data_IF_375205834366
#
_entry.id   IF_375205834366
#
_cell.length_a   1.000
_cell.length_b   1.000
_cell.length_c   1.000
_cell.angle_alpha   90.00
_cell.angle_beta   90.00
_cell.angle_gamma   90.00
#
_symmetry.space_group_name_H-M   'P 1'
#
loop_
_entity.id
_entity.type
_entity.pdbx_description
1 polymer ?
#
# COMPACT_ATOMS: atom_id res chain seq x y z
N UNK A 1 36.99 52.71 -33.67
CA UNK A 1 35.48 52.43 -34.44
C UNK A 1 35.73 51.18 -34.41
N UNK A 2 34.83 50.39 -32.90
CA UNK A 2 34.52 48.92 -32.87
C UNK A 2 32.94 48.59 -32.94
N UNK A 3 32.97 48.02 -33.82
CA UNK A 3 31.43 47.37 -34.41
C UNK A 3 30.87 46.74 -32.91
N UNK A 4 29.80 46.76 -32.73
CA UNK A 4 29.20 45.24 -31.96
C UNK A 4 28.67 44.32 -32.43
N UNK A 5 29.17 43.26 -31.65
CA UNK A 5 28.85 42.13 -31.85
C UNK A 5 27.55 41.84 -31.43
N UNK A 6 26.57 41.31 -32.16
CA UNK A 6 25.31 41.24 -32.11
C UNK A 6 25.16 39.55 -30.84
N UNK A 7 24.75 39.51 -29.94
CA UNK A 7 24.05 38.48 -28.80
C UNK A 7 22.72 38.53 -29.04
N UNK A 8 22.55 37.94 -29.62
CA UNK A 8 21.09 37.61 -30.64
C UNK A 8 20.85 35.93 -30.65
N UNK A 9 22.24 35.23 -30.77
CA UNK A 9 21.70 33.52 -31.17
C UNK A 9 22.76 33.20 -30.04
N UNK A 10 21.96 32.96 -28.83
CA UNK A 10 22.65 31.69 -27.41
C UNK A 10 22.00 31.86 -26.59
N UNK A 11 20.48 31.35 -26.82
CA UNK A 11 19.69 31.34 -25.55
C UNK A 11 18.63 30.30 -25.89
N UNK A 12 18.81 29.14 -26.87
CA UNK A 12 17.93 28.57 -27.39
C UNK A 12 18.61 26.86 -27.39
N UNK A 13 19.68 26.45 -26.70
CA UNK A 13 20.13 25.09 -26.72
C UNK A 13 20.85 24.22 -25.35
N UNK A 14 20.01 24.37 -24.45
CA UNK A 14 20.09 23.96 -23.15
C UNK A 14 18.97 23.04 -22.96
N UNK A 15 17.70 23.32 -22.73
CA UNK A 15 16.71 23.14 -22.10
C UNK A 15 16.39 22.20 -22.91
N UNK A 16 16.65 20.24 -23.21
CA UNK A 16 16.52 19.64 -24.43
C UNK A 16 16.53 18.19 -23.55
N UNK A 17 17.28 17.90 -22.38
CA UNK A 17 17.44 16.89 -22.01
C UNK A 17 17.01 16.61 -20.54
N UNK A 18 16.04 16.40 -20.17
CA UNK A 18 15.51 16.28 -18.57
C UNK A 18 14.06 15.28 -18.43
N UNK A 19 13.74 14.51 -19.57
CA UNK A 19 12.72 13.68 -19.82
C UNK A 19 13.11 12.15 -20.17
N UNK A 20 14.32 11.61 -19.73
CA UNK A 20 14.28 9.97 -19.96
C UNK A 20 14.40 9.65 -18.39
N UNK A 21 12.60 9.32 -18.70
CA UNK A 21 12.23 7.76 -18.13
C UNK A 21 12.99 7.72 -16.64
N UNK A 22 12.33 7.94 -15.77
CA UNK A 22 11.58 7.57 -14.38
C UNK A 22 10.84 6.39 -14.74
N UNK A 23 11.52 5.35 -15.75
CA UNK A 23 10.77 3.81 -15.54
C UNK A 23 10.44 3.43 -14.17
N UNK A 24 9.46 3.88 -13.21
CA UNK A 24 8.81 3.48 -12.17
C UNK A 24 8.84 1.99 -12.48
N UNK A 25 9.71 1.12 -11.97
CA UNK A 25 9.53 -0.15 -11.87
C UNK A 25 8.52 -0.98 -10.94
N UNK A 26 7.80 -0.37 -10.86
CA UNK A 26 6.72 -0.83 -9.42
C UNK A 26 5.90 -2.09 -10.46
N UNK A 27 6.75 -2.98 -10.43
CA UNK A 27 6.06 -4.16 -10.97
C UNK A 27 6.08 -5.51 -9.54
N UNK A 28 6.08 -5.09 -8.48
CA UNK A 28 6.45 -5.67 -7.02
C UNK A 28 4.94 -7.05 -7.00
N UNK A 29 3.76 -6.52 -7.52
CA UNK A 29 2.88 -6.98 -7.83
C UNK A 29 2.70 -8.41 -8.57
N UNK A 30 3.26 -7.84 -9.62
CA UNK A 30 3.21 -9.38 -10.95
C UNK A 30 3.54 -10.54 -10.19
N UNK A 31 4.80 -10.75 -9.77
CA UNK A 31 5.35 -12.34 -8.79
C UNK A 31 5.61 -12.39 -7.20
N UNK A 32 4.47 -11.75 -6.76
CA UNK A 32 4.50 -11.47 -5.47
C UNK A 32 3.57 -12.82 -5.03
N UNK A 33 4.06 -13.40 -3.97
CA UNK A 33 3.60 -14.56 -3.26
C UNK A 33 3.25 -14.44 -1.73
N UNK A 34 1.83 -14.31 -1.52
CA UNK A 34 1.56 -13.64 -0.14
C UNK A 34 1.07 -15.08 0.56
N UNK A 35 1.90 -15.11 1.50
CA UNK A 35 1.59 -16.01 2.45
C UNK A 35 -0.02 -15.75 3.37
N UNK A 36 -0.81 -16.72 3.08
CA UNK A 36 -2.52 -16.69 3.18
C UNK A 36 -2.48 -17.50 4.74
N UNK A 37 -1.54 -18.13 5.49
CA UNK A 37 -1.89 -19.08 6.34
C UNK A 37 -1.09 -18.25 7.62
N UNK A 38 -0.67 -17.03 7.75
CA UNK A 38 -0.19 -15.91 8.60
C UNK A 38 -0.40 -14.71 8.31
N UNK A 39 -2.14 -14.53 8.46
CA UNK A 39 -2.54 -13.02 7.70
C UNK A 39 -2.56 -12.23 9.28
N UNK A 40 -1.66 -10.81 8.89
CA UNK A 40 -1.09 -10.00 9.95
C UNK A 40 -2.28 -8.82 10.25
N UNK A 41 -2.35 -9.20 11.70
CA UNK A 41 -3.23 -7.72 12.15
C UNK A 41 -2.68 -6.60 12.40
N UNK A 42 -2.93 -5.28 11.28
CA UNK A 42 -2.37 -3.99 11.59
C UNK A 42 -3.66 -3.22 12.10
N UNK A 43 -3.33 -2.79 13.62
CA UNK A 43 -4.58 -1.75 14.04
C UNK A 43 -3.41 -0.65 14.71
N UNK A 44 -4.02 0.63 14.04
CA UNK A 44 -3.54 1.66 14.36
C UNK A 44 -3.91 2.88 13.61
N UNK A 45 -3.28 3.88 13.19
CA UNK A 45 -3.46 5.48 13.12
C UNK A 45 -2.70 5.64 11.59
N UNK A 46 -3.61 6.10 10.42
CA UNK A 46 -3.29 6.40 9.58
C UNK A 46 -2.33 7.85 9.26
N UNK A 47 -1.04 7.67 9.15
CA UNK A 47 -0.03 8.60 8.73
C UNK A 47 0.15 8.81 7.39
N UNK A 48 -0.87 8.11 6.10
CA UNK A 48 -0.75 8.50 5.15
C UNK A 48 -1.56 7.87 4.23
N UNK A 49 -2.53 8.97 3.31
CA UNK A 49 -2.87 7.69 2.55
C UNK A 49 -3.11 7.87 0.65
N UNK A 50 -2.76 7.18 0.17
CA UNK A 50 -3.35 7.55 -1.63
C UNK A 50 -3.88 6.36 -2.20
N UNK A 51 -4.86 7.12 -2.66
CA UNK A 51 -6.38 6.26 -3.38
C UNK A 51 -6.21 6.83 -4.73
N UNK A 52 -4.81 6.63 -5.76
CA UNK A 52 -4.82 6.32 -6.54
C UNK A 52 -4.14 5.31 -7.68
N UNK A 53 -4.38 5.11 -8.90
CA UNK A 53 -3.72 4.30 -9.48
C UNK A 53 -2.39 3.91 -9.39
N UNK A 54 -1.77 2.96 -9.47
CA UNK A 54 -2.21 1.66 -9.92
C UNK A 54 -2.76 0.53 -8.88
N UNK A 55 -2.51 1.43 -6.95
CA UNK A 55 -3.17 1.14 -5.78
C UNK A 55 -3.42 1.42 -4.83
N UNK A 56 -4.36 1.69 -4.23
CA UNK A 56 -4.68 2.56 -2.81
C UNK A 56 -3.66 2.32 -2.22
N UNK A 57 -2.92 2.81 -0.98
CA UNK A 57 -1.90 2.50 -0.27
C UNK A 57 -1.98 3.50 1.18
N UNK A 58 -1.81 2.80 2.00
CA UNK A 58 -2.48 3.25 3.24
C UNK A 58 -0.42 3.38 4.27
N UNK A 59 -0.53 4.17 4.53
CA UNK A 59 0.51 3.97 5.67
C UNK A 59 -0.08 3.89 7.10
N UNK A 60 -0.11 3.03 7.81
CA UNK A 60 -0.71 2.80 9.67
C UNK A 60 0.69 2.86 10.27
N UNK A 61 0.45 3.48 11.31
CA UNK A 61 1.58 3.59 12.83
C UNK A 61 0.86 2.53 13.78
N UNK A 62 1.33 1.46 13.69
CA UNK A 62 1.03 0.17 14.10
C UNK A 62 0.95 0.54 15.61
N UNK A 63 -0.30 0.16 16.40
CA UNK A 63 -0.08 0.68 18.25
C UNK A 63 -1.18 -0.86 18.68
N UNK A 64 -1.93 -1.55 18.29
CA UNK A 64 -2.67 -2.63 18.62
C UNK A 64 -1.29 -3.98 18.56
N UNK A 65 -1.25 -4.72 20.27
CA UNK A 65 -0.78 -5.54 20.67
C UNK A 65 -1.42 -7.08 20.18
N UNK A 66 -2.71 -7.25 20.46
CA UNK A 66 -3.51 -7.69 20.61
C UNK A 66 -4.67 -7.99 18.76
N UNK A 67 -4.67 -9.17 18.93
CA UNK A 67 -5.69 -9.75 18.02
C UNK A 67 -7.15 -9.31 18.23
N UNK A 68 -7.91 -8.06 17.74
CA UNK A 68 -8.81 -7.80 17.96
C UNK A 68 -10.08 -9.18 17.96
N UNK A 69 -11.15 -9.09 18.72
CA UNK A 69 -12.68 -9.60 18.47
C UNK A 69 -13.00 -9.17 17.00
N UNK A 70 -12.54 -9.84 15.63
CA UNK A 70 -13.24 -9.30 14.48
C UNK A 70 -14.30 -10.39 14.14
N UNK A 71 -15.47 -9.76 13.96
CA UNK A 71 -17.04 -10.27 13.48
C UNK A 71 -15.70 -9.77 11.96
N UNK A 72 -15.17 -11.25 11.20
CA UNK A 72 -14.68 -11.11 10.49
C UNK A 72 -15.53 -11.01 8.52
N UNK A 73 -16.42 -11.86 8.84
CA UNK A 73 -17.30 -11.88 6.93
C UNK A 73 -16.05 -12.65 6.41
N UNK A 74 -15.15 -13.42 6.65
CA UNK A 74 -13.72 -13.96 6.63
C UNK A 74 -13.27 -14.32 5.03
N UNK A 75 -12.82 -12.93 4.15
CA UNK A 75 -12.58 -13.42 3.28
C UNK A 75 -11.50 -14.77 2.80
N UNK A 76 -11.86 -15.66 1.88
CA UNK A 76 -10.86 -16.53 1.60
C UNK A 76 -9.76 -17.01 1.37
N UNK A 77 -9.42 -15.77 0.93
CA UNK A 77 -7.78 -15.62 1.07
C UNK A 77 -6.94 -15.43 2.39
N UNK A 78 -7.89 -15.62 3.58
CA UNK A 78 -6.78 -15.58 4.90
C UNK A 78 -7.32 -16.98 5.44
N UNK A 79 -6.55 -17.95 5.57
CA UNK A 79 -6.75 -19.41 5.84
C UNK A 79 -5.89 -20.14 7.58
N UNK A 80 -4.66 -19.08 7.85
CA UNK A 80 -4.32 -19.38 8.98
C UNK A 80 -5.17 -18.69 10.30
N UNK A 81 -3.97 -18.83 11.25
CA UNK A 81 -4.81 -17.63 12.34
C UNK A 81 -4.52 -16.48 12.20
N UNK A 82 -5.01 -15.41 12.63
CA UNK A 82 -4.48 -14.22 12.44
C UNK A 82 -3.34 -14.08 13.35
N UNK A 83 -2.48 -13.30 13.44
CA UNK A 83 -1.61 -12.69 14.30
C UNK A 83 -1.01 -11.34 14.26
N UNK A 84 -0.60 -11.01 15.60
CA UNK A 84 0.16 -9.75 15.49
C UNK A 84 1.54 -9.84 15.62
N UNK A 85 2.73 -9.18 14.77
CA UNK A 85 3.87 -8.88 14.73
C UNK A 85 4.31 -8.04 15.99
N UNK A 86 5.17 -8.66 16.48
CA UNK A 86 5.94 -7.14 18.05
C UNK A 86 6.60 -6.35 16.61
N UNK A 87 7.54 -6.97 15.70
CA UNK A 87 8.67 -6.14 15.01
C UNK A 87 7.66 -5.15 14.06
N UNK A 88 6.11 -5.45 13.94
CA UNK A 88 5.38 -4.36 13.49
C UNK A 88 4.72 -3.11 14.33
N UNK A 89 4.70 -3.28 15.92
CA UNK A 89 4.34 -2.14 16.80
C UNK A 89 5.18 -1.31 17.04
N UNK A 90 4.41 0.05 16.96
CA UNK A 90 5.07 1.27 16.98
C UNK A 90 5.62 1.52 15.40
N UNK A 91 5.99 1.16 14.67
CA UNK A 91 6.21 1.25 13.30
C UNK A 91 5.18 1.59 12.20
N UNK A 92 5.58 2.25 11.54
CA UNK A 92 4.72 2.92 9.90
C UNK A 92 4.77 1.44 8.92
N UNK A 93 3.64 0.84 8.74
CA UNK A 93 3.48 -0.21 7.81
C UNK A 93 3.14 0.42 6.92
N UNK A 94 3.38 0.17 5.62
CA UNK A 94 2.90 0.63 4.28
C UNK A 94 2.00 -0.48 4.07
N UNK A 95 0.98 -0.12 3.37
CA UNK A 95 -0.18 -1.35 3.15
C UNK A 95 -0.86 -1.30 1.51
N UNK A 96 -0.60 -2.11 0.76
CA UNK A 96 -1.16 -1.98 -0.74
C UNK A 96 -2.93 -2.66 -0.60
N UNK A 97 -3.62 -2.18 -1.04
CA UNK A 97 -4.71 -2.30 -1.01
C UNK A 97 -5.16 -2.93 -2.55
N UNK A 98 -6.14 -4.15 -2.84
CA UNK A 98 -6.82 -4.48 -4.12
C UNK A 98 -6.87 -3.10 -5.35
N UNK A 99 -6.48 -3.79 -6.04
CA UNK A 99 -7.04 -2.28 -7.08
C UNK A 99 -8.23 -2.79 -7.80
N UNK A 100 -9.47 -2.47 -6.94
CA UNK A 100 -10.68 -2.43 -7.35
C UNK A 100 -11.49 -1.39 -6.34
N UNK A 101 -12.86 -0.81 -7.09
CA UNK A 101 -13.39 0.42 -6.52
C UNK A 101 -13.89 0.46 -5.55
N UNK A 102 -14.02 -0.45 -4.78
CA UNK A 102 -14.25 -0.28 -3.14
C UNK A 102 -13.48 0.04 -2.50
N UNK A 103 -11.82 -0.31 -2.74
CA UNK A 103 -11.13 0.35 -2.05
C UNK A 103 -10.13 1.82 -2.44
N UNK A 104 -10.45 2.21 -3.59
CA UNK A 104 -10.51 3.61 -3.80
C UNK A 104 -11.72 4.93 -3.30
N UNK A 105 -12.47 4.08 -3.44
CA UNK A 105 -13.88 5.15 -2.76
C UNK A 105 -13.31 5.37 -1.13
N UNK A 106 -12.14 4.90 -0.63
CA UNK A 106 -11.97 4.80 0.73
C UNK A 106 -11.48 6.53 1.04
N UNK A 107 -10.89 7.03 -0.36
CA UNK A 107 -10.60 8.24 -0.17
C UNK A 107 -11.47 9.39 0.29
N UNK A 108 -12.81 9.38 0.37
CA UNK A 108 -13.71 10.12 0.96
C UNK A 108 -14.03 9.50 2.06
N UNK A 109 -13.48 8.31 3.23
CA UNK A 109 -14.16 7.84 3.60
C UNK A 109 -12.51 8.09 4.96
N UNK A 110 -11.69 8.11 4.47
CA UNK A 110 -10.46 7.71 5.28
C UNK A 110 -9.23 9.17 5.40
N UNK A 111 -8.98 9.69 6.82
CA UNK A 111 -8.34 10.40 6.68
C UNK A 111 -6.84 10.37 7.36
N UNK A 112 -5.90 11.12 7.64
CA UNK A 112 -4.70 11.18 8.36
C UNK A 112 -5.19 11.20 9.54
N UNK A 113 -4.94 10.68 10.63
CA UNK A 113 -5.30 10.55 12.32
C UNK A 113 -6.20 9.30 12.64
N UNK A 114 -7.16 8.97 11.10
CA UNK A 114 -7.71 8.18 11.46
C UNK A 114 -7.28 6.72 12.44
N UNK A 115 -8.13 5.77 13.18
CA UNK A 115 -7.82 4.53 13.43
C UNK A 115 -7.87 3.58 12.46
N UNK A 116 -7.69 2.47 12.05
CA UNK A 116 -8.23 1.27 11.08
C UNK A 116 -7.56 -0.05 11.83
N UNK A 117 -8.48 -1.13 11.92
CA UNK A 117 -8.00 -2.44 11.55
C UNK A 117 -7.73 -2.64 10.16
N UNK A 118 -6.47 -3.62 9.86
CA UNK A 118 -6.39 -3.85 8.60
C UNK A 118 -5.85 -5.59 8.83
N UNK A 119 -6.13 -6.48 8.29
CA UNK A 119 -5.65 -7.32 7.63
C UNK A 119 -4.75 -7.65 6.54
N UNK A 120 -3.61 -7.97 6.51
CA UNK A 120 -2.91 -8.10 5.64
C UNK A 120 -1.97 -9.54 5.08
N UNK A 121 -1.36 -9.48 4.38
CA UNK A 121 -0.66 -10.70 3.90
C UNK A 121 0.84 -10.14 3.72
N UNK A 122 1.74 -10.57 4.68
CA UNK A 122 3.24 -10.37 4.05
C UNK A 122 3.52 -11.51 2.30
N UNK A 123 4.40 -10.48 1.42
CA UNK A 123 4.66 -10.91 0.33
C UNK A 123 6.32 -11.75 0.60
N UNK A 124 5.86 -12.84 0.27
CA UNK A 124 7.03 -14.05 0.72
C UNK A 124 8.64 -13.74 0.55
N UNK A 125 8.65 -12.71 -0.95
CA UNK A 125 9.88 -12.22 -1.26
C UNK A 125 10.13 -10.90 -0.61
N UNK A 126 11.30 -10.50 -1.57
CA UNK A 126 11.43 -8.97 -0.51
C UNK A 126 11.11 -8.10 -1.54
N UNK A 127 10.59 -7.13 -1.49
CA UNK A 127 11.00 -6.50 -0.45
C UNK A 127 9.84 -6.45 1.12
N UNK A 128 9.15 -7.77 0.60
CA UNK A 128 8.31 -8.37 1.79
C UNK A 128 6.56 -7.45 2.25
N UNK A 129 6.50 -6.56 0.95
CA UNK A 129 5.09 -6.33 0.94
C UNK A 129 4.03 -6.52 1.46
N UNK A 130 3.25 -5.63 2.45
CA UNK A 130 2.01 -5.83 2.72
C UNK A 130 0.80 -5.60 1.98
N UNK A 131 -0.04 -6.71 1.97
CA UNK A 131 -0.94 -6.34 0.57
C UNK A 131 -2.39 -6.80 1.65
N UNK A 132 -3.65 -6.28 1.30
CA UNK A 132 -4.82 -5.86 1.53
C UNK A 132 -6.06 -6.33 0.70
N UNK A 133 -7.29 -7.36 1.61
CA UNK A 133 -8.53 -7.13 1.01
C UNK A 133 -9.15 -7.07 1.97
N UNK A 134 -9.35 -6.16 2.71
CA UNK A 134 -10.03 -6.14 4.36
C UNK A 134 -9.77 -5.08 4.87
N UNK A 135 -10.21 -4.20 5.37
CA UNK A 135 -10.20 -3.35 6.49
C UNK A 135 -11.09 -2.48 7.53
N UNK A 136 -11.30 -2.19 8.13
CA UNK A 136 -12.21 -2.32 9.09
C UNK A 136 -11.96 -0.56 10.22
N UNK A 137 -12.81 0.22 9.54
CA UNK A 137 -12.77 2.06 9.87
C UNK A 137 -13.16 1.89 11.14
N UNK A 138 -13.21 3.13 11.77
CA UNK A 138 -13.28 3.73 12.79
C UNK A 138 -14.38 3.57 13.49
N UNK A 139 -15.44 3.89 12.26
CA UNK A 139 -16.89 3.54 12.67
C UNK A 139 -17.50 2.46 12.84
N UNK A 140 -16.11 1.65 12.50
CA UNK A 140 -16.58 -0.04 12.91
C UNK A 140 -17.32 -0.51 11.57
N UNK A 141 -17.69 0.05 10.81
CA UNK A 141 -17.41 -0.62 9.33
C UNK A 141 -16.62 -1.16 8.75
N UNK A 142 -16.84 -2.29 7.98
CA UNK A 142 -15.64 -3.36 7.37
C UNK A 142 -16.17 -2.84 5.96
N UNK A 143 -14.67 -3.30 5.09
CA UNK A 143 -14.46 -2.88 3.81
C UNK A 143 -13.84 -4.46 3.28
N UNK A 144 -14.07 -5.25 2.50
CA UNK A 144 -13.71 -6.60 1.84
C UNK A 144 -14.12 -7.05 0.60
N UNK A 145 -12.50 -7.95 0.31
CA UNK A 145 -13.10 -7.92 -1.18
C UNK A 145 -12.57 -9.71 -1.62
N UNK A 146 -13.05 -10.26 -1.37
CA UNK A 146 -12.96 -11.70 -2.16
C UNK A 146 -12.30 -12.01 -3.39
N UNK A 147 -12.20 -11.37 -4.28
CA UNK A 147 -11.94 -11.95 -5.76
C UNK A 147 -10.27 -11.99 -6.06
N UNK A 148 -9.60 -12.36 -4.61
CA UNK A 148 -8.32 -12.86 -5.06
C UNK A 148 -7.49 -12.27 -6.45
N UNK A 149 -6.69 -11.06 -5.98
CA UNK A 149 -6.22 -10.90 -6.85
C UNK A 149 -4.30 -10.82 -7.43
N UNK A 150 -4.56 -12.01 -6.11
CA UNK A 150 -2.97 -12.41 -5.95
C UNK A 150 -2.36 -12.99 -5.98
N UNK A 151 -1.08 -13.99 -6.27
CA UNK A 151 -1.35 -15.25 -5.48
C UNK A 151 -0.70 -15.55 -4.21
N UNK A 152 -1.51 -16.19 -3.51
CA UNK A 152 -1.48 -17.27 -2.15
C UNK A 152 -0.46 -18.27 -2.41
N UNK A 153 0.34 -18.36 -1.42
CA UNK A 153 1.17 -19.68 -0.65
C UNK A 153 0.63 -20.09 0.82
N UNK A 154 1.03 -21.42 0.88
CA UNK A 154 0.76 -21.65 2.19
C UNK A 154 2.09 -21.75 3.18
N UNK A 155 2.60 -20.33 3.95
CA UNK A 155 3.69 -20.69 4.72
C UNK A 155 4.71 -19.71 2.98
N UNK A 156 5.48 -18.57 3.81
CA UNK A 156 6.43 -18.68 2.83
C UNK A 156 8.03 -19.60 3.14
N UNK A 157 8.53 -20.07 2.38
CA UNK A 157 9.86 -20.72 2.23
C UNK A 157 10.80 -20.16 1.85
#
# INVERSE_FOLDING_TARGET
>A
MLKALNHRILFSLVMGAGLIGSAVLAHHGVSGQYDSSSPIVLSGMVTRATFAPPHPVLSVRVEGRDVPALDLNRPDEFTGPFIVREEDVGEVREIEFSPVGEFYALGDRIRVGDRVTVLALRNCRPPHELRSSWIRLSSGQIVSYSGGLHRRVDGCR
#
